data_IF_439065839504
#
_entry.id   IF_439065839504
#
_cell.length_a   1.000
_cell.length_b   1.000
_cell.length_c   1.000
_cell.angle_alpha   90.00
_cell.angle_beta   90.00
_cell.angle_gamma   90.00
#
_symmetry.space_group_name_H-M   'P 1'
#
loop_
_entity.id
_entity.type
_entity.pdbx_description
1 polymer ?
#
# COMPACT_ATOMS: atom_id res chain seq x y z
N UNK A 1 6.40 -2.75 16.45
CA UNK A 1 6.93 -4.19 16.01
C UNK A 1 7.58 -3.31 14.33
N UNK A 2 8.54 -4.01 14.22
CA UNK A 2 9.05 -3.87 12.87
C UNK A 2 8.21 -4.26 11.35
N UNK A 3 8.16 -3.30 11.05
CA UNK A 3 7.30 -2.85 9.43
C UNK A 3 7.56 -3.63 8.58
N UNK A 4 8.95 -3.81 8.12
CA UNK A 4 9.70 -4.00 7.17
C UNK A 4 8.71 -5.77 6.50
N UNK A 5 9.35 -6.39 7.48
CA UNK A 5 8.60 -7.77 7.42
C UNK A 5 7.34 -7.64 6.98
N UNK A 6 6.58 -7.14 6.98
CA UNK A 6 5.18 -6.76 6.89
C UNK A 6 4.74 -6.99 5.32
N UNK A 7 5.58 -6.07 4.97
CA UNK A 7 5.56 -6.09 3.60
C UNK A 7 5.94 -6.77 2.18
N UNK A 8 6.94 -7.94 2.81
CA UNK A 8 7.12 -9.23 2.33
C UNK A 8 5.92 -10.27 2.23
N UNK A 9 5.53 -10.14 3.81
CA UNK A 9 4.37 -11.00 3.85
C UNK A 9 2.90 -10.68 3.12
N UNK A 10 2.69 -9.20 2.82
CA UNK A 10 2.01 -8.94 2.18
C UNK A 10 2.03 -9.47 0.70
N UNK A 11 3.10 -9.01 0.03
CA UNK A 11 3.68 -9.76 -1.50
C UNK A 11 3.19 -11.10 -1.66
N UNK A 12 3.50 -11.89 -0.57
CA UNK A 12 3.52 -12.96 -0.99
C UNK A 12 1.24 -13.81 -1.02
N UNK A 13 0.66 -12.77 0.00
CA UNK A 13 -0.95 -13.01 -0.50
C UNK A 13 -0.80 -12.70 -1.77
N UNK A 14 -0.79 -11.00 -1.71
CA UNK A 14 -1.24 -9.76 -3.49
C UNK A 14 -0.83 -11.11 -4.21
N UNK A 15 -0.11 -11.33 -4.43
CA UNK A 15 0.56 -12.14 -5.71
C UNK A 15 0.04 -13.35 -5.73
N UNK A 16 0.01 -13.90 -5.19
CA UNK A 16 -1.14 -15.36 -5.20
C UNK A 16 -2.22 -15.31 -5.38
N UNK A 17 -2.67 -14.09 -4.68
CA UNK A 17 -4.07 -14.27 -5.00
C UNK A 17 -4.48 -12.94 -6.47
N UNK A 18 -3.76 -12.64 -6.73
CA UNK A 18 -3.66 -12.06 -8.02
C UNK A 18 -3.38 -12.98 -9.39
N UNK A 19 -2.44 -13.54 -8.90
CA UNK A 19 -2.27 -14.62 -10.23
C UNK A 19 -3.24 -15.43 -10.18
N UNK A 20 -3.85 -16.27 -9.07
CA UNK A 20 -5.33 -16.87 -9.12
C UNK A 20 -6.47 -16.69 -9.94
N UNK A 21 -6.52 -15.36 -9.68
CA UNK A 21 -7.51 -14.54 -10.13
C UNK A 21 -7.06 -14.16 -11.61
N UNK A 22 -6.09 -13.94 -12.19
CA UNK A 22 -6.05 -13.69 -13.31
C UNK A 22 -5.30 -14.41 -13.93
N UNK A 23 -4.82 -15.70 -13.43
CA UNK A 23 -4.65 -17.14 -14.70
C UNK A 23 -5.28 -17.19 -15.71
N UNK A 24 -6.63 -18.05 -16.08
CA UNK A 24 -7.58 -17.85 -16.90
C UNK A 24 -6.80 -16.49 -18.31
N UNK A 25 -7.12 -15.33 -17.63
CA UNK A 25 -6.74 -14.50 -18.74
C UNK A 25 -5.64 -14.16 -19.50
N UNK A 26 -4.57 -14.58 -18.10
CA UNK A 26 -2.99 -14.46 -18.41
C UNK A 26 -2.80 -15.48 -19.36
N UNK A 27 -3.77 -16.74 -19.38
CA UNK A 27 -3.12 -17.80 -20.53
C UNK A 27 -3.96 -17.58 -21.81
N UNK A 28 -4.84 -17.12 -21.88
CA UNK A 28 -5.70 -16.59 -23.08
C UNK A 28 -5.61 -15.33 -23.49
N UNK A 29 -5.27 -14.21 -23.00
CA UNK A 29 -5.34 -12.73 -23.30
C UNK A 29 -4.05 -11.88 -22.77
N UNK A 30 -2.53 -12.93 -22.44
CA UNK A 30 -1.64 -11.91 -22.25
C UNK A 30 -1.11 -10.72 -23.03
N UNK A 31 -1.53 -10.60 -23.91
CA UNK A 31 -1.26 -9.36 -24.96
C UNK A 31 -2.27 -7.80 -24.44
N UNK A 32 -3.32 -8.49 -24.02
CA UNK A 32 -3.89 -7.22 -22.96
C UNK A 32 -3.66 -6.50 -22.01
N UNK A 33 -2.75 -7.30 -20.89
CA UNK A 33 -1.78 -6.71 -20.13
C UNK A 33 -0.95 -6.16 -20.34
N UNK A 34 -0.04 -4.92 -19.69
CA UNK A 34 1.53 -3.93 -19.98
C UNK A 34 2.29 -5.16 -19.72
N UNK A 35 3.35 -5.15 -20.07
CA UNK A 35 4.74 -5.63 -19.71
C UNK A 35 4.71 -6.07 -17.76
N UNK A 36 4.60 -4.59 -17.23
CA UNK A 36 4.83 -4.71 -15.81
C UNK A 36 3.39 -5.43 -15.12
N UNK A 37 2.12 -4.91 -15.62
CA UNK A 37 1.04 -5.98 -15.05
C UNK A 37 1.37 -7.18 -15.09
N UNK A 38 1.36 -7.54 -16.49
CA UNK A 38 1.58 -9.01 -16.68
C UNK A 38 2.48 -9.84 -16.20
N UNK A 39 3.65 -9.27 -15.92
CA UNK A 39 4.60 -10.06 -14.32
C UNK A 39 4.13 -10.16 -12.97
N UNK A 40 3.55 -8.76 -13.02
CA UNK A 40 3.38 -8.78 -11.16
C UNK A 40 2.02 -9.86 -11.36
N UNK A 41 1.37 -10.08 -11.99
CA UNK A 41 0.16 -11.00 -11.86
C UNK A 41 0.23 -12.35 -12.30
N UNK A 42 1.77 -12.91 -12.32
CA UNK A 42 2.24 -14.57 -12.70
C UNK A 42 3.10 -14.38 -11.99
N UNK A 43 3.42 -13.79 -10.76
CA UNK A 43 4.28 -13.95 -9.65
C UNK A 43 4.00 -15.07 -8.88
N UNK A 44 2.86 -14.87 -8.63
CA UNK A 44 2.71 -16.20 -7.51
C UNK A 44 2.58 -17.51 -8.23
N UNK A 45 2.60 -17.54 -9.27
CA UNK A 45 3.54 -19.04 -10.15
C UNK A 45 4.78 -19.51 -9.53
N UNK A 46 5.85 -18.22 -9.07
CA UNK A 46 6.96 -19.07 -8.35
C UNK A 46 6.81 -19.03 -6.99
N UNK A 47 5.22 -18.61 -6.35
CA UNK A 47 5.09 -18.30 -4.76
C UNK A 47 4.90 -19.72 -4.46
N UNK A 48 5.34 -20.58 -3.10
CA UNK A 48 5.38 -22.06 -3.08
C UNK A 48 3.65 -21.98 -2.18
N UNK A 49 2.71 -22.51 -2.41
CA UNK A 49 1.93 -22.55 -1.27
C UNK A 49 1.71 -22.44 0.55
N UNK A 50 2.89 -23.15 0.94
CA UNK A 50 3.24 -23.23 2.31
C UNK A 50 3.22 -21.11 2.54
N UNK A 51 4.48 -20.93 2.07
CA UNK A 51 4.82 -19.42 2.60
C UNK A 51 3.57 -18.31 2.42
N UNK A 52 2.50 -18.66 1.14
CA UNK A 52 1.04 -18.17 1.08
C UNK A 52 0.30 -18.34 2.41
N UNK A 53 0.37 -20.06 2.74
CA UNK A 53 -0.74 -20.22 3.98
C UNK A 53 0.15 -19.76 5.17
N UNK A 54 1.72 -19.80 5.61
CA UNK A 54 2.22 -18.74 6.71
C UNK A 54 1.79 -17.50 6.75
N UNK A 55 2.32 -17.02 5.14
CA UNK A 55 1.30 -15.29 5.44
C UNK A 55 0.01 -15.03 6.01
N UNK A 56 -0.60 -15.74 5.26
CA UNK A 56 -2.51 -15.70 6.37
C UNK A 56 -2.30 -16.04 7.44
N UNK A 57 -1.28 -16.90 8.12
CA UNK A 57 -1.50 -17.32 9.62
C UNK A 57 -1.11 -16.61 10.50
N UNK A 58 -0.13 -15.48 9.95
CA UNK A 58 1.08 -14.51 10.70
C UNK A 58 -0.25 -13.33 10.28
N UNK A 59 -0.57 -13.09 9.57
CA UNK A 59 -1.47 -11.94 10.05
C UNK A 59 -2.49 -11.48 10.98
N UNK A 60 -3.00 -12.58 11.79
CA UNK A 60 -4.06 -12.25 13.20
C UNK A 60 -2.91 -12.14 14.06
N UNK A 61 -2.12 -13.15 14.34
CA UNK A 61 -0.81 -12.41 15.73
C UNK A 61 -0.36 -11.16 15.62
N UNK A 62 -0.10 -10.75 14.46
CA UNK A 62 0.68 -9.80 13.50
C UNK A 62 -0.21 -8.62 14.24
N UNK A 63 -1.31 -8.47 13.83
CA UNK A 63 -2.09 -7.78 13.46
C UNK A 63 -2.74 -7.23 15.09
N UNK A 64 -2.56 -8.07 16.17
CA UNK A 64 -2.97 -8.15 17.26
C UNK A 64 -1.67 -7.73 17.85
N UNK A 65 -0.70 -8.05 18.12
CA UNK A 65 0.97 -7.68 18.34
C UNK A 65 0.57 -5.76 17.80
N UNK A 66 -0.06 -5.42 16.95
CA UNK A 66 0.35 -4.03 16.53
C UNK A 66 -0.80 -3.40 16.98
N UNK A 67 -1.59 -3.76 17.01
CA UNK A 67 -2.90 -3.09 17.81
C UNK A 67 -2.61 -2.97 19.46
N UNK A 68 -2.25 -3.50 20.60
CA UNK A 68 -1.47 -3.45 21.44
C UNK A 68 -0.41 -2.43 21.84
N UNK A 69 0.57 -2.49 20.96
CA UNK A 69 1.59 -2.03 21.33
C UNK A 69 1.60 -0.55 20.40
N UNK A 70 0.60 0.23 19.70
CA UNK A 70 0.68 1.32 18.81
C UNK A 70 -0.52 2.06 19.17
N UNK A 71 -1.34 0.96 19.42
CA UNK A 71 -2.97 2.12 19.77
C UNK A 71 -3.30 1.83 21.27
N UNK A 72 -2.10 1.27 21.93
CA UNK A 72 -2.20 1.09 23.19
C UNK A 72 -1.93 2.74 23.98
N UNK A 73 -1.03 3.49 22.98
CA UNK A 73 -0.43 4.74 22.74
C UNK A 73 -1.36 6.06 21.91
N UNK A 74 -2.13 5.76 21.07
CA UNK A 74 -3.02 6.57 20.42
C UNK A 74 -3.86 6.21 19.77
N UNK A 75 -4.83 7.07 19.26
CA UNK A 75 -6.11 6.90 18.82
C UNK A 75 -5.95 6.66 17.01
N UNK A 76 -4.79 7.32 16.82
CA UNK A 76 -4.79 7.77 15.04
C UNK A 76 -2.91 7.48 14.99
N UNK A 77 -2.89 7.33 14.36
CA UNK A 77 -1.55 6.52 14.03
C UNK A 77 -1.19 7.62 12.13
N UNK A 78 -0.02 8.53 12.38
CA UNK A 78 -0.06 9.26 11.09
C UNK A 78 1.43 8.96 10.45
N UNK A 79 1.47 8.46 9.41
CA UNK A 79 2.80 8.27 8.65
C UNK A 79 2.60 8.80 7.36
N UNK A 80 4.04 9.26 6.93
CA UNK A 80 3.85 9.49 4.89
C UNK A 80 3.99 8.36 4.30
N UNK A 81 2.26 9.06 3.25
CA UNK A 81 2.33 8.03 2.39
C UNK A 81 3.00 7.59 1.67
N UNK A 82 4.07 8.13 1.03
CA UNK A 82 5.16 8.19 0.56
C UNK A 82 6.00 8.67 0.98
N UNK A 83 7.49 7.75 0.75
CA UNK A 83 8.65 7.94 1.47
C UNK A 83 9.52 8.72 0.24
N UNK A 84 9.09 9.20 -0.67
CA UNK A 84 9.64 9.57 -1.93
C UNK A 84 8.98 10.63 -2.81
N UNK A 85 9.33 11.71 -3.49
CA UNK A 85 8.43 12.25 -4.29
C UNK A 85 7.81 11.95 -5.59
N UNK A 86 6.57 12.17 -5.57
CA UNK A 86 5.52 12.14 -6.60
C UNK A 86 6.22 11.03 -7.94
N UNK A 87 7.10 10.02 -8.27
CA UNK A 87 7.98 9.89 -9.42
C UNK A 87 6.77 10.51 -10.76
N UNK A 88 7.42 11.15 -11.66
CA UNK A 88 6.78 11.19 -13.06
C UNK A 88 6.52 10.14 -14.34
N UNK A 89 5.81 10.05 -14.68
CA UNK A 89 4.96 9.17 -15.13
C UNK A 89 5.90 8.32 -16.47
N UNK A 90 6.89 8.98 -17.14
CA UNK A 90 8.01 8.22 -17.73
C UNK A 90 8.69 7.59 -16.98
N UNK A 91 9.00 7.94 -15.54
CA UNK A 91 9.95 7.69 -14.54
C UNK A 91 9.38 6.08 -14.07
N UNK A 92 8.06 5.64 -14.17
CA UNK A 92 7.22 4.63 -13.49
C UNK A 92 7.37 3.65 -14.85
N UNK A 93 7.21 3.98 -15.72
CA UNK A 93 7.34 2.71 -17.11
C UNK A 93 8.15 2.15 -17.11
N UNK A 94 8.75 1.14 -16.15
CA UNK A 94 9.90 0.47 -16.46
C UNK A 94 9.82 -0.73 -17.33
N UNK A 95 8.88 -1.04 -17.67
CA UNK A 95 8.67 -2.92 -18.07
C UNK A 95 8.60 -3.40 -17.02
N UNK A 96 8.88 -5.13 -17.22
CA UNK A 96 8.78 -6.14 -15.97
C UNK A 96 9.45 -6.26 -15.76
N UNK A 97 10.80 -5.74 -15.44
CA UNK A 97 12.29 -6.00 -14.95
C UNK A 97 12.94 -5.74 -13.80
N UNK A 98 13.90 -5.65 -13.08
CA UNK A 98 14.25 -5.74 -12.10
C UNK A 98 14.27 -4.07 -11.09
N UNK A 99 14.16 -3.40 -12.19
CA UNK A 99 13.95 -1.68 -11.99
C UNK A 99 12.39 -1.60 -11.52
N UNK A 100 11.38 -2.69 -12.05
CA UNK A 100 9.82 -2.46 -11.81
C UNK A 100 10.08 -2.65 -9.78
N UNK A 101 10.38 -3.45 -9.70
CA UNK A 101 10.37 -4.07 -8.10
C UNK A 101 11.35 -3.01 -6.74
N UNK A 102 12.25 -2.52 -7.98
CA UNK A 102 12.98 -1.63 -6.78
C UNK A 102 12.11 -0.05 -6.85
N UNK A 103 11.64 0.23 -7.67
CA UNK A 103 10.30 1.15 -7.85
C UNK A 103 8.85 0.65 -6.93
N UNK A 104 8.54 -0.52 -7.48
CA UNK A 104 7.02 -1.08 -6.51
C UNK A 104 8.10 -1.03 -4.73
N UNK A 105 8.88 -1.47 -4.50
CA UNK A 105 9.12 -1.50 -3.19
C UNK A 105 9.21 -0.23 -2.39
N UNK A 106 9.64 0.92 -3.08
CA UNK A 106 9.47 2.75 -2.89
C UNK A 106 8.21 2.96 -2.63
N UNK A 107 7.69 2.69 -3.76
CA UNK A 107 6.08 3.12 -3.83
C UNK A 107 4.74 2.51 -2.47
N UNK A 108 4.92 1.34 -2.17
CA UNK A 108 3.99 0.82 -1.32
C UNK A 108 4.77 0.35 -0.10
N UNK A 109 6.03 1.00 -0.02
CA UNK A 109 6.73 0.99 1.72
C UNK A 109 5.59 1.28 2.44
N UNK A 110 5.37 2.42 2.64
CA UNK A 110 4.85 3.18 3.22
C UNK A 110 3.16 2.29 4.19
N UNK A 111 2.43 1.79 2.76
CA UNK A 111 0.84 1.59 2.69
C UNK A 111 0.95 -0.10 3.05
N UNK A 112 1.93 -0.67 2.37
CA UNK A 112 1.76 -2.54 2.14
C UNK A 112 1.84 -3.04 4.00
N UNK A 113 2.09 -2.58 4.62
CA UNK A 113 1.95 -2.65 6.11
C UNK A 113 0.57 -3.50 6.73
N UNK A 114 0.06 -1.64 6.45
CA UNK A 114 -1.46 -1.44 6.67
C UNK A 114 -2.19 -2.34 6.28
N UNK A 115 -2.26 -2.43 4.59
CA UNK A 115 -2.78 -3.55 3.97
C UNK A 115 -2.67 -4.60 4.41
N UNK A 116 -1.77 -5.29 4.57
CA UNK A 116 -1.41 -7.04 4.68
C UNK A 116 -2.21 -6.98 6.34
N UNK A 117 -1.97 -5.78 7.98
CA UNK A 117 -2.89 -6.01 8.76
C UNK A 117 -4.31 -5.95 8.75
N UNK A 118 -4.86 -5.36 7.58
CA UNK A 118 -6.41 -5.25 7.43
C UNK A 118 -6.60 -3.87 7.76
N UNK A 119 -5.78 -3.11 8.65
CA UNK A 119 -6.18 -1.61 9.09
C UNK A 119 -6.50 -0.54 8.02
N UNK A 120 -7.53 -0.05 8.40
CA UNK A 120 -8.38 0.86 8.15
C UNK A 120 -7.33 2.42 8.09
N UNK A 121 -6.79 3.25 6.68
CA UNK A 121 -6.30 3.75 6.32
C UNK A 121 -6.79 4.84 5.58
N UNK A 122 -6.46 6.03 5.47
CA UNK A 122 -7.05 7.29 4.96
C UNK A 122 -5.98 8.69 4.66
N UNK A 123 -5.82 8.11 3.36
CA UNK A 123 -4.97 9.52 2.99
C UNK A 123 -5.43 11.05 3.00
N UNK A 124 -4.20 11.71 3.27
CA UNK A 124 -4.57 13.12 3.62
C UNK A 124 -3.96 14.33 2.99
N UNK A 125 -3.81 15.16 1.97
CA UNK A 125 -2.91 16.17 1.33
C UNK A 125 -2.39 16.68 2.83
N UNK A 126 -1.15 17.20 2.79
CA UNK A 126 -0.64 17.74 3.69
C UNK A 126 -0.03 18.87 3.37
N UNK A 127 0.32 19.26 2.01
CA UNK A 127 1.04 20.32 1.35
C UNK A 127 1.43 19.99 -0.15
N UNK A 128 2.15 20.15 -0.21
CA UNK A 128 2.66 20.48 -2.33
C UNK A 128 4.07 20.20 -1.93
N UNK A 129 4.54 19.51 -3.13
CA UNK A 129 6.36 19.31 -3.41
C UNK A 129 6.55 20.50 -4.14
N UNK A 130 7.96 20.96 -4.69
CA UNK A 130 8.65 21.91 -5.51
C UNK A 130 8.11 21.96 -7.05
N UNK A 131 7.40 20.79 -7.44
CA UNK A 131 6.58 20.96 -8.80
C UNK A 131 5.03 21.35 -8.73
N UNK A 132 4.49 21.56 -7.23
CA UNK A 132 2.87 22.00 -7.38
C UNK A 132 2.34 20.25 -6.78
N UNK A 133 3.11 19.47 -7.09
CA UNK A 133 1.90 18.25 -6.80
C UNK A 133 2.04 17.91 -5.30
N UNK A 134 0.45 17.37 -5.08
CA UNK A 134 0.33 16.94 -3.69
C UNK A 134 1.01 15.82 -2.55
N UNK A 135 1.68 16.56 -1.86
CA UNK A 135 2.27 15.54 -0.82
C UNK A 135 1.37 15.02 0.50
N UNK A 136 1.08 13.97 0.51
CA UNK A 136 -0.18 13.09 1.50
C UNK A 136 0.33 12.48 2.52
N UNK A 137 -0.04 12.60 3.41
CA UNK A 137 0.18 11.40 4.79
C UNK A 137 -0.81 10.47 5.07
N UNK A 138 -0.73 9.47 5.45
CA UNK A 138 -1.74 8.54 6.08
C UNK A 138 -2.08 8.53 7.38
N UNK A 139 -3.03 8.80 7.46
CA UNK A 139 -4.22 8.18 8.69
C UNK A 139 -3.99 6.91 8.82
N UNK A 140 -3.97 6.32 9.90
CA UNK A 140 -3.92 4.65 10.31
C UNK A 140 -5.06 4.54 11.61
N UNK A 141 -6.17 3.71 11.79
CA UNK A 141 -6.76 3.68 12.60
C UNK A 141 -6.73 1.99 13.31
N UNK A 142 -7.39 1.83 14.88
CA UNK A 142 -7.98 0.77 14.90
C UNK A 142 -8.56 -0.30 13.85
N UNK A 143 -8.85 -1.29 14.01
CA UNK A 143 -9.62 -2.06 12.85
C UNK A 143 -10.83 -1.66 13.16
N UNK A 144 -12.18 -1.47 11.96
CA UNK A 144 -13.51 -1.02 12.06
C UNK A 144 -13.63 0.62 12.34
N UNK A 145 -12.51 1.17 12.73
CA UNK A 145 -12.63 2.67 13.31
C UNK A 145 -12.20 3.69 12.05
N UNK A 146 -13.20 3.23 10.77
CA UNK A 146 -12.87 4.48 10.03
C UNK A 146 -13.81 5.71 10.39
N UNK A 147 -14.47 5.94 10.92
CA UNK A 147 -15.69 6.97 11.19
C UNK A 147 -14.74 7.61 12.24
N UNK A 148 -13.17 7.20 13.24
CA UNK A 148 -12.80 7.87 13.64
C UNK A 148 -11.38 8.84 12.73
N UNK A 149 -10.97 7.89 11.45
CA UNK A 149 -10.20 8.70 10.43
C UNK A 149 -10.84 9.73 9.80
N UNK A 150 -11.64 9.51 9.34
CA UNK A 150 -13.03 11.02 8.83
C UNK A 150 -12.84 11.78 9.35
N UNK A 151 -13.09 11.87 11.29
CA UNK A 151 -13.20 12.98 11.81
C UNK A 151 -11.84 13.46 12.25
N UNK A 152 -10.76 12.23 11.92
CA UNK A 152 -9.65 13.05 12.32
C UNK A 152 -9.03 14.24 11.04
N UNK A 153 -9.61 13.39 9.89
CA UNK A 153 -9.06 14.07 8.40
C UNK A 153 -9.83 15.27 8.47
N UNK A 154 -10.78 14.99 9.06
CA UNK A 154 -11.66 16.86 8.98
C UNK A 154 -11.54 18.03 10.10
N UNK A 155 -10.94 17.34 11.23
CA UNK A 155 -10.38 18.48 11.84
C UNK A 155 -8.84 19.12 11.14
N UNK A 156 -7.92 17.59 10.44
CA UNK A 156 -6.45 18.36 9.93
C UNK A 156 -6.91 19.18 8.80
N UNK A 157 -8.09 18.90 7.64
CA UNK A 157 -8.08 19.63 6.53
C UNK A 157 -9.04 20.98 6.87
N UNK A 158 -9.63 21.75 7.97
CA UNK A 158 -9.83 22.45 8.61
C UNK A 158 -9.16 23.39 9.35
N UNK A 159 -7.50 22.82 9.50
CA UNK A 159 -6.60 23.42 9.98
C UNK A 159 -5.39 23.48 9.13
N UNK A 160 -5.59 22.85 7.85
CA UNK A 160 -4.80 22.86 7.10
C UNK A 160 -5.20 23.50 5.51
N UNK A 161 -5.31 24.76 5.98
CA UNK A 161 -6.07 25.48 3.73
C UNK A 161 -5.24 24.82 2.69
N UNK A 162 -4.39 24.23 2.91
CA UNK A 162 -3.63 24.45 1.76
C UNK A 162 -5.04 22.79 0.85
N UNK A 163 -6.20 23.90 0.13
CA UNK A 163 -6.52 23.18 -1.02
C UNK A 163 -5.74 23.29 -2.23
N UNK A 164 -5.42 21.86 -2.76
CA UNK A 164 -4.66 21.24 -4.07
C UNK A 164 -5.54 21.95 -5.07
N UNK A 165 -5.48 23.16 -6.05
CA UNK A 165 -6.13 22.89 -7.29
C UNK A 165 -6.31 21.36 -7.91
N UNK A 166 -7.16 21.51 -7.76
CA UNK A 166 -7.74 19.97 -8.80
C UNK A 166 -7.49 20.97 -10.07
N UNK A 167 -6.51 20.24 -10.86
CA UNK A 167 -5.84 20.63 -12.52
C UNK A 167 -7.30 20.16 -13.23
N UNK A 168 -7.82 20.95 -14.26
CA UNK A 168 -8.95 20.99 -14.79
C UNK A 168 -8.78 19.87 -15.74
#
# INVERSE_FOLDING_TARGET
PPVAPLAELSRAIVYSEATGLHAPWLREHAERYTPQVRVRASTGLAIPAPIYFEALQLRAPLLQQFVTSVFARCDVLLTPLLPIEVPRRDETDVGGGARMWELLAKLVRCTAPFNFLGLPALAVPVGQDGNGLPIAAQLVGRPFAEDRLLQAAAVQEAAWPARVPVAP
#
